data_IF_268889472971
#
_entry.id   IF_268889472971
#
_cell.length_a   1.000
_cell.length_b   1.000
_cell.length_c   1.000
_cell.angle_alpha   90.00
_cell.angle_beta   90.00
_cell.angle_gamma   90.00
#
_symmetry.space_group_name_H-M   'P 1'
#
loop_
_entity.id
_entity.type
_entity.pdbx_description
1 polymer ?
#
# COMPACT_ATOMS: atom_id res chain seq x y z
N UNK A 1 -1.25 -8.85 -8.37
CA UNK A 1 -0.53 -7.29 -7.73
C UNK A 1 -1.21 -6.45 -7.00
N UNK A 2 -1.51 -5.91 -6.13
CA UNK A 2 -1.68 -5.35 -5.13
C UNK A 2 -0.76 -3.53 -5.13
N UNK A 3 -1.52 -2.43 -5.49
CA UNK A 3 -1.04 -1.17 -4.80
C UNK A 3 -1.21 -0.73 -4.00
N UNK A 4 -0.58 -0.27 -2.72
CA UNK A 4 -1.37 0.80 -1.93
C UNK A 4 -2.04 -0.19 -0.94
N UNK A 5 -3.55 0.44 -0.99
CA UNK A 5 -4.73 -0.16 -0.17
C UNK A 5 -5.27 -1.33 -1.03
N UNK A 6 -4.91 -1.22 -2.35
CA UNK A 6 -5.61 -2.72 -3.12
C UNK A 6 -4.27 -3.89 -2.50
N UNK A 7 -3.19 -3.81 -2.08
CA UNK A 7 -2.14 -4.42 -1.81
C UNK A 7 -2.77 -5.10 -0.33
N UNK A 8 -2.92 -4.67 0.79
CA UNK A 8 -4.56 -4.96 1.87
C UNK A 8 -5.44 -5.92 1.65
N UNK A 9 -5.79 -5.11 0.56
CA UNK A 9 -7.03 -6.26 0.14
C UNK A 9 -6.57 -7.34 -0.78
N UNK A 10 -5.52 -7.19 -1.52
CA UNK A 10 -4.83 -8.55 -2.21
C UNK A 10 -4.70 -9.19 -1.30
N UNK A 11 -3.79 -8.79 0.46
CA UNK A 11 -3.60 -9.79 1.36
C UNK A 11 -4.97 -10.57 1.85
N UNK A 12 -5.86 -9.41 2.10
CA UNK A 12 -7.60 -10.34 2.43
C UNK A 12 -7.91 -11.51 1.34
N UNK A 13 -7.44 -10.59 0.34
CA UNK A 13 -8.31 -11.89 -0.16
C UNK A 13 -7.68 -13.11 -0.47
N UNK A 14 -6.53 -13.49 -0.79
CA UNK A 14 -5.58 -14.33 -0.58
C UNK A 14 -5.56 -15.34 0.58
N UNK A 15 -5.38 -14.66 1.68
CA UNK A 15 -5.63 -15.30 2.96
C UNK A 15 -6.82 -16.01 3.41
N UNK A 16 -7.79 -15.25 2.64
CA UNK A 16 -9.25 -16.11 2.20
C UNK A 16 -9.46 -17.02 1.78
N UNK A 17 -9.03 -16.91 0.19
CA UNK A 17 -9.49 -17.84 -0.76
C UNK A 17 -8.80 -18.36 -1.30
N UNK A 18 -7.10 -18.21 -1.34
CA UNK A 18 -6.18 -18.60 -2.20
C UNK A 18 -6.03 -20.58 -0.91
N UNK A 19 -7.12 -21.07 -0.75
CA UNK A 19 -6.79 -22.83 -0.49
C UNK A 19 -6.86 -23.54 -1.54
N UNK A 20 -5.45 -24.18 -1.35
CA UNK A 20 -5.39 -25.24 -2.26
C UNK A 20 -6.62 -26.74 -1.64
N UNK A 21 -7.31 -26.94 -2.82
CA UNK A 21 -8.46 -27.85 -2.96
C UNK A 21 -8.20 -28.82 -3.41
N UNK A 22 -8.56 -30.23 -2.91
CA UNK A 22 -8.26 -31.47 -3.29
C UNK A 22 -9.88 -31.67 -4.30
N UNK A 23 -9.83 -32.22 -5.74
CA UNK A 23 -10.98 -32.88 -5.88
C UNK A 23 -10.89 -34.26 -5.58
N UNK A 24 -12.59 -34.70 -5.79
CA UNK A 24 -13.12 -35.49 -5.58
C UNK A 24 -12.09 -36.70 -5.95
N UNK A 25 -11.02 -36.60 -6.93
CA UNK A 25 -10.45 -38.18 -7.51
C UNK A 25 -9.21 -37.61 -6.74
N UNK A 26 -8.84 -37.04 -5.48
CA UNK A 26 -7.48 -36.74 -4.67
C UNK A 26 -6.66 -36.06 -5.02
N UNK A 27 -7.11 -35.49 -6.47
CA UNK A 27 -5.88 -34.72 -6.85
C UNK A 27 -5.91 -33.13 -6.45
N UNK A 28 -4.58 -32.53 -6.15
CA UNK A 28 -4.59 -30.71 -5.84
C UNK A 28 -4.65 -30.23 -6.79
N UNK A 29 -6.01 -29.26 -6.80
CA UNK A 29 -6.54 -28.15 -7.93
C UNK A 29 -5.34 -26.82 -7.53
N UNK A 30 -4.72 -26.49 -8.69
CA UNK A 30 -3.28 -25.01 -8.51
C UNK A 30 -3.65 -24.24 -7.41
N UNK A 31 -3.54 -23.63 -6.59
CA UNK A 31 -3.68 -22.34 -6.16
C UNK A 31 -4.08 -21.40 -6.94
N UNK A 32 -5.18 -20.18 -6.65
CA UNK A 32 -5.83 -19.17 -7.75
C UNK A 32 -5.00 -18.51 -7.94
N UNK A 33 -3.98 -18.62 -6.70
CA UNK A 33 -3.01 -17.19 -6.58
C UNK A 33 -1.64 -18.09 -6.57
N UNK A 34 -0.91 -17.56 -7.50
CA UNK A 34 0.75 -18.65 -7.65
C UNK A 34 1.72 -18.03 -7.03
N UNK A 35 1.99 -16.35 -7.24
CA UNK A 35 2.48 -15.71 -6.71
C UNK A 35 2.08 -14.05 -6.58
N UNK A 36 2.20 -13.54 -5.59
CA UNK A 36 1.55 -12.08 -5.14
C UNK A 36 2.58 -11.04 -5.19
N UNK A 37 2.66 -10.24 -6.00
CA UNK A 37 3.37 -8.63 -5.88
C UNK A 37 2.60 -7.98 -4.95
N UNK A 38 3.25 -7.19 -4.04
CA UNK A 38 2.71 -6.01 -3.49
C UNK A 38 3.25 -4.71 -3.76
N UNK A 39 3.01 -3.83 -4.07
CA UNK A 39 3.84 -2.74 -4.84
C UNK A 39 3.26 -1.36 -3.44
N UNK A 40 4.47 -0.48 -2.57
CA UNK A 40 3.77 0.12 -1.89
C UNK A 40 2.73 -0.18 -0.72
N UNK A 41 2.54 -1.64 0.05
CA UNK A 41 1.13 -1.67 0.90
C UNK A 41 0.94 -1.11 2.09
N UNK A 42 -0.59 -0.75 2.01
CA UNK A 42 -0.60 0.33 3.41
C UNK A 42 -1.14 -0.29 4.31
N UNK A 43 -1.01 -0.65 5.75
CA UNK A 43 -1.80 -1.43 6.72
C UNK A 43 -0.78 -2.30 7.30
N UNK A 44 0.46 -2.46 7.47
CA UNK A 44 1.44 -3.79 7.67
C UNK A 44 1.64 -3.66 9.46
N UNK A 45 1.42 -2.57 9.52
CA UNK A 45 2.38 -2.23 10.98
C UNK A 45 1.47 -2.77 12.05
N UNK A 46 2.04 -3.13 13.23
CA UNK A 46 1.23 -3.07 14.82
C UNK A 46 1.69 -1.72 15.18
N UNK A 47 0.14 -1.50 15.71
CA UNK A 47 -0.31 -0.15 16.44
C UNK A 47 -1.14 -0.08 17.82
N UNK A 48 -1.10 0.66 18.47
CA UNK A 48 -2.66 1.01 19.68
C UNK A 48 -3.57 1.00 18.94
N UNK A 49 -4.26 1.06 17.97
CA UNK A 49 -5.25 1.01 17.26
C UNK A 49 -5.52 -0.19 16.90
N UNK A 50 -4.99 -1.52 16.91
CA UNK A 50 -5.24 -2.46 16.33
C UNK A 50 -6.07 -3.51 16.99
N UNK A 51 -6.98 -4.04 16.51
CA UNK A 51 -7.79 -4.74 17.28
C UNK A 51 -7.72 -6.45 17.59
N UNK A 52 -6.50 -6.46 16.90
CA UNK A 52 -5.92 -7.89 17.21
C UNK A 52 -4.79 -7.85 18.56
N UNK A 53 -4.22 -6.45 19.16
CA UNK A 53 -3.07 -6.25 19.79
C UNK A 53 -3.18 -7.07 21.11
N UNK A 54 -4.14 -7.54 21.42
CA UNK A 54 -4.09 -9.06 22.53
C UNK A 54 -3.86 -10.70 22.02
N UNK A 55 -3.90 -10.32 20.47
CA UNK A 55 -3.57 -11.89 19.77
C UNK A 55 -2.76 -12.27 19.57
N UNK A 56 -2.10 -13.51 19.90
CA UNK A 56 -0.82 -13.67 19.68
C UNK A 56 -0.16 -14.11 18.02
N UNK A 57 1.14 -13.86 17.79
CA UNK A 57 1.49 -13.46 16.34
C UNK A 57 2.45 -14.64 16.16
N UNK A 58 2.29 -15.23 15.26
CA UNK A 58 3.27 -16.32 14.89
C UNK A 58 4.83 -15.53 14.65
N UNK A 59 6.11 -15.57 14.63
CA UNK A 59 7.30 -15.56 13.78
C UNK A 59 8.06 -14.36 14.80
N UNK A 60 7.00 -13.79 15.98
CA UNK A 60 7.78 -12.66 16.71
C UNK A 60 7.50 -13.16 18.17
N UNK A 61 7.99 -12.72 19.37
CA UNK A 61 7.97 -12.65 20.75
C UNK A 61 6.89 -12.33 21.18
N UNK A 62 6.03 -12.42 22.08
CA UNK A 62 4.78 -11.21 22.86
C UNK A 62 5.44 -9.85 23.45
N UNK A 63 6.43 -10.07 23.55
CA UNK A 63 6.99 -8.71 24.66
C UNK A 63 7.44 -8.22 22.94
N UNK A 64 8.08 -8.07 22.29
CA UNK A 64 8.70 -7.47 21.13
C UNK A 64 7.03 -6.73 20.34
N UNK A 65 6.14 -7.72 20.14
CA UNK A 65 4.67 -7.30 19.56
C UNK A 65 3.68 -6.44 20.45
N UNK A 66 3.65 -6.79 22.17
CA UNK A 66 3.20 -5.06 22.90
C UNK A 66 4.20 -4.11 22.50
N UNK A 67 5.49 -4.08 22.80
CA UNK A 67 6.31 -3.18 22.17
C UNK A 67 5.62 -1.64 21.43
N UNK A 68 5.55 -2.96 19.95
CA UNK A 68 5.12 -2.26 18.71
C UNK A 68 3.68 -2.22 18.90
N UNK A 69 2.59 -2.57 19.55
CA UNK A 69 1.46 -2.06 19.70
C UNK A 69 1.12 -0.78 20.53
N UNK A 70 2.02 -0.09 21.27
CA UNK A 70 2.01 1.26 22.28
C UNK A 70 2.42 1.84 21.00
N UNK A 71 3.22 1.67 19.97
CA UNK A 71 3.58 2.71 18.85
C UNK A 71 2.35 3.10 18.26
N UNK A 72 2.45 4.15 17.34
CA UNK A 72 1.22 4.52 16.67
C UNK A 72 2.12 5.36 15.43
N UNK A 73 3.19 4.36 14.89
CA UNK A 73 3.68 5.11 13.77
C UNK A 73 2.75 5.79 12.40
N UNK A 74 2.59 6.90 12.50
CA UNK A 74 1.23 7.93 11.38
C UNK A 74 2.33 7.94 10.06
N UNK A 75 1.12 7.20 9.04
CA UNK A 75 1.45 7.17 7.77
C UNK A 75 0.31 8.74 7.52
N UNK A 76 1.20 9.84 6.85
CA UNK A 76 0.56 10.97 6.19
C UNK A 76 -0.39 10.76 4.57
N UNK A 77 -1.53 10.55 4.59
CA UNK A 77 -2.07 10.37 3.69
C UNK A 77 -2.33 11.69 3.07
N UNK A 78 -2.15 12.48 3.36
CA UNK A 78 -1.96 14.00 3.41
C UNK A 78 -0.45 14.31 2.10
N UNK A 79 0.45 13.57 2.24
CA UNK A 79 1.45 13.55 1.38
C UNK A 79 1.37 12.91 0.26
N UNK A 80 0.73 11.55 0.10
CA UNK A 80 0.33 11.38 -1.22
C UNK A 80 -0.77 12.26 -2.24
N UNK A 81 -1.72 13.36 -1.44
CA UNK A 81 -2.40 14.42 -2.07
C UNK A 81 -1.69 15.15 -2.86
N UNK A 82 -0.48 15.88 -1.83
CA UNK A 82 0.04 16.90 -1.93
C UNK A 82 1.55 16.51 -2.45
N UNK A 83 1.42 15.38 -2.90
CA UNK A 83 3.00 14.60 -3.49
C UNK A 83 2.99 15.34 -5.03
N UNK A 84 4.43 16.10 -5.61
CA UNK A 84 4.41 16.64 -6.47
C UNK A 84 5.03 15.61 -7.54
N UNK A 85 5.59 14.97 -8.65
CA UNK A 85 5.61 13.83 -9.21
C UNK A 85 7.18 13.97 -9.43
N UNK A 86 7.51 15.49 -10.41
CA UNK A 86 8.43 15.67 -10.56
C UNK A 86 9.83 15.48 -9.23
N UNK A 87 9.28 16.11 -8.29
CA UNK A 87 10.46 16.44 -7.30
C UNK A 87 10.79 14.87 -6.93
N UNK A 88 9.82 14.03 -6.94
CA UNK A 88 10.16 12.37 -6.51
C UNK A 88 11.59 12.00 -7.60
N UNK A 89 10.95 12.11 -9.03
CA UNK A 89 12.00 11.56 -9.64
C UNK A 89 13.28 12.19 -10.24
N UNK A 90 13.76 13.79 -9.76
CA UNK A 90 14.55 14.63 -9.46
C UNK A 90 15.76 14.50 -8.74
N UNK A 91 14.93 13.27 -7.43
CA UNK A 91 15.59 13.63 -6.23
C UNK A 91 15.60 15.23 -5.20
N UNK A 92 14.69 16.30 -5.94
CA UNK A 92 14.48 17.57 -5.48
C UNK A 92 13.46 17.32 -4.60
N UNK A 93 12.68 16.11 -3.83
CA UNK A 93 12.16 15.67 -3.11
C UNK A 93 12.57 16.55 -1.70
N UNK A 94 12.06 17.26 -0.94
CA UNK A 94 12.08 17.77 0.28
C UNK A 94 11.29 16.47 1.12
N UNK A 95 11.83 15.87 2.29
CA UNK A 95 10.87 15.32 3.00
C UNK A 95 9.98 16.36 3.76
N UNK A 96 9.06 15.87 4.03
CA UNK A 96 8.30 17.03 4.56
C UNK A 96 8.10 17.35 6.16
N UNK A 97 8.71 18.06 6.47
CA UNK A 97 9.48 18.87 7.84
C UNK A 97 7.92 17.78 8.83
N UNK A 98 8.34 17.25 9.97
CA UNK A 98 7.38 16.71 10.92
C UNK A 98 6.88 17.93 11.40
N UNK A 99 5.73 17.52 10.86
CA UNK A 99 4.73 18.73 11.49
C UNK A 99 4.05 18.87 12.38
N UNK A 100 4.16 19.99 13.21
CA UNK A 100 3.54 20.23 14.42
C UNK A 100 2.27 19.89 14.46
N UNK A 101 1.50 19.09 14.95
CA UNK A 101 -0.26 18.76 14.89
C UNK A 101 -0.76 20.05 14.92
N UNK A 102 -1.13 20.23 13.64
CA UNK A 102 -2.20 22.12 13.86
C UNK A 102 -3.58 21.63 13.63
N UNK A 103 -4.14 22.58 14.31
CA UNK A 103 -5.90 22.62 13.82
C UNK A 103 -6.31 21.90 13.65
N UNK A 104 -6.09 21.81 11.76
CA UNK A 104 -6.10 21.33 10.44
C UNK A 104 -6.70 19.71 10.88
N UNK A 105 -5.29 19.28 11.38
CA UNK A 105 -4.74 18.05 11.38
C UNK A 105 -5.83 17.03 12.77
N UNK A 106 -6.37 18.37 13.69
CA UNK A 106 -7.34 17.60 14.53
C UNK A 106 -8.50 17.40 13.82
N UNK A 107 -9.21 18.54 12.70
CA UNK A 107 -10.27 18.47 12.26
C UNK A 107 -10.56 17.58 10.93
N UNK A 108 -9.76 16.89 10.64
CA UNK A 108 -9.05 15.69 9.45
C UNK A 108 -9.26 14.34 10.46
N UNK A 109 -8.50 14.64 11.45
CA UNK A 109 -8.90 13.61 12.56
C UNK A 109 -10.09 12.77 13.10
N UNK A 110 -10.84 14.10 13.15
CA UNK A 110 -12.55 13.77 13.83
C UNK A 110 -13.21 13.48 12.40
N UNK A 111 -13.30 14.11 11.17
CA UNK A 111 -13.44 13.57 9.97
C UNK A 111 -13.44 12.03 9.89
N UNK A 112 -12.01 11.82 10.14
CA UNK A 112 -11.78 10.12 9.62
C UNK A 112 -12.58 9.71 10.57
N UNK A 113 -12.76 9.65 11.93
CA UNK A 113 -13.38 9.06 13.03
C UNK A 113 -14.59 8.72 12.54
N UNK A 114 -15.39 9.74 12.03
CA UNK A 114 -16.68 9.80 11.08
C UNK A 114 -17.19 9.20 10.06
N UNK A 115 -15.80 8.53 9.73
CA UNK A 115 -15.43 7.53 8.12
C UNK A 115 -15.62 8.90 7.07
N UNK A 116 -15.24 9.84 7.21
CA UNK A 116 -14.93 11.04 6.13
C UNK A 116 -13.72 10.82 5.79
N UNK A 117 -13.08 9.96 4.48
CA UNK A 117 -12.11 10.23 3.79
C UNK A 117 -11.89 11.74 3.02
N UNK A 118 -10.81 12.08 3.04
CA UNK A 118 -10.47 13.75 1.93
C UNK A 118 -10.46 13.58 0.65
N UNK A 119 -11.12 11.69 0.06
CA UNK A 119 -11.63 11.93 -1.09
C UNK A 119 -13.01 12.07 -0.99
N UNK A 120 -13.70 11.74 -0.12
CA UNK A 120 -14.79 12.03 0.05
C UNK A 120 -15.15 13.91 0.33
N UNK A 121 -13.98 14.12 1.01
CA UNK A 121 -14.22 16.17 1.11
C UNK A 121 -14.62 16.40 -0.30
N UNK A 122 -13.31 16.12 -1.16
CA UNK A 122 -13.46 16.25 -2.39
C UNK A 122 -15.15 15.83 -3.44
N UNK A 123 -15.45 14.88 -3.41
CA UNK A 123 -16.98 14.96 -4.24
C UNK A 123 -17.61 15.38 -3.14
N UNK A 124 -17.64 15.95 -2.17
CA UNK A 124 -18.85 16.93 -1.83
C UNK A 124 -19.13 18.15 -1.59
N UNK A 125 -18.19 18.80 -2.25
CA UNK A 125 -17.44 19.97 -2.50
C UNK A 125 -18.89 20.48 -3.74
N UNK A 126 -19.12 20.19 -4.50
CA UNK A 126 -20.36 20.72 -4.89
C UNK A 126 -19.40 21.65 -6.39
N UNK A 127 -20.06 22.48 -7.11
CA UNK A 127 -19.39 23.35 -7.91
C UNK A 127 -17.98 23.60 -7.93
N UNK A 128 -17.59 23.22 -7.01
CA UNK A 128 -15.79 23.73 -6.50
C UNK A 128 -15.39 23.18 -7.12
N UNK A 129 -15.48 21.57 -6.79
CA UNK A 129 -14.77 20.36 -7.20
C UNK A 129 -14.13 20.28 -8.56
N UNK A 130 -14.49 20.97 -9.58
CA UNK A 130 -14.20 20.99 -10.69
C UNK A 130 -12.51 21.59 -10.51
N UNK A 131 -12.45 22.80 -10.21
CA UNK A 131 -11.18 23.91 -10.24
C UNK A 131 -10.54 22.98 -9.03
N UNK A 132 -11.03 22.57 -8.39
CA UNK A 132 -9.77 22.10 -7.01
C UNK A 132 -8.99 20.47 -8.16
N UNK A 133 -10.07 19.85 -8.56
CA UNK A 133 -9.26 18.43 -9.44
C UNK A 133 -7.80 18.92 -10.62
N UNK A 134 -8.79 20.13 -11.01
CA UNK A 134 -8.04 20.56 -11.83
C UNK A 134 -6.55 21.42 -11.32
N UNK A 135 -6.82 21.98 -10.46
CA UNK A 135 -5.55 23.04 -10.17
C UNK A 135 -4.72 21.81 -9.17
N UNK A 136 -5.28 20.67 -8.82
CA UNK A 136 -4.52 19.02 -8.11
C UNK A 136 -3.71 18.77 -9.47
N UNK A 137 -4.70 18.24 -10.24
CA UNK A 137 -3.97 17.55 -11.52
C UNK A 137 -2.65 18.59 -11.93
N UNK A 138 -2.95 19.75 -12.43
CA UNK A 138 -2.05 20.47 -12.84
C UNK A 138 -0.61 20.57 -11.91
N UNK A 139 -0.74 20.72 -10.51
CA UNK A 139 0.29 20.82 -9.51
C UNK A 139 0.72 19.35 -9.88
N UNK A 140 0.49 18.53 -9.54
CA UNK A 140 1.17 17.01 -9.27
C UNK A 140 1.47 16.50 -10.91
N UNK A 141 1.26 16.75 -11.87
CA UNK A 141 1.32 16.49 -13.17
C UNK A 141 2.35 17.92 -14.71
N UNK A 142 2.60 18.87 -13.67
CA UNK A 142 2.89 20.08 -14.56
C UNK A 142 3.52 19.87 -15.65
N UNK A 143 5.01 19.06 -15.22
CA UNK A 143 6.24 18.56 -16.09
C UNK A 143 5.19 17.83 -17.36
N UNK A 144 4.54 17.30 -17.23
CA UNK A 144 3.82 16.24 -18.35
C UNK A 144 2.49 17.47 -19.56
N UNK A 145 2.44 18.36 -18.54
CA UNK A 145 1.63 19.79 -19.37
C UNK A 145 2.66 20.11 -20.56
N UNK A 146 3.65 20.25 -19.76
CA UNK A 146 4.97 21.31 -20.54
C UNK A 146 5.60 20.14 -21.70
N UNK A 147 5.90 18.72 -21.68
CA UNK A 147 5.92 17.90 -22.51
C UNK A 147 5.18 17.45 -23.37
N UNK A 148 4.00 16.99 -22.89
CA UNK A 148 3.10 16.53 -23.54
C UNK A 148 1.87 17.14 -23.17
N UNK A 149 1.41 18.03 -23.74
CA UNK A 149 -0.36 18.77 -23.76
C UNK A 149 -1.41 17.23 -23.79
N UNK A 150 -0.76 16.83 -24.54
CA UNK A 150 -2.09 15.51 -25.13
C UNK A 150 -2.33 14.33 -24.10
N UNK A 151 -0.81 14.17 -23.84
CA UNK A 151 -0.79 13.29 -22.82
C UNK A 151 -1.45 13.84 -20.77
N UNK A 152 -0.80 14.98 -21.03
CA UNK A 152 -1.65 15.64 -19.74
C UNK A 152 -3.39 15.68 -20.12
N UNK A 153 -4.05 16.36 -20.84
CA UNK A 153 -5.19 16.01 -21.13
C UNK A 153 -5.50 14.90 -21.11
N UNK A 154 -5.41 14.03 -21.60
CA UNK A 154 -6.27 12.47 -21.27
C UNK A 154 -5.69 11.96 -20.14
N UNK A 155 -4.84 12.26 -18.80
CA UNK A 155 -4.10 11.95 -17.54
C UNK A 155 -5.69 12.78 -16.87
N UNK A 156 -5.51 14.41 -16.82
CA UNK A 156 -6.70 14.89 -16.52
C UNK A 156 -7.88 14.65 -16.43
N UNK A 157 -8.83 14.25 -17.79
CA UNK A 157 -9.61 13.81 -18.07
C UNK A 157 -10.07 12.50 -17.15
N UNK A 158 -9.08 11.55 -17.41
CA UNK A 158 -9.35 10.42 -16.51
C UNK A 158 -9.13 10.28 -15.03
N UNK A 159 -8.76 11.38 -14.62
CA UNK A 159 -8.71 11.69 -12.84
C UNK A 159 -9.81 12.55 -12.60
N UNK A 160 -10.17 13.59 -13.43
CA UNK A 160 -11.36 14.27 -13.40
C UNK A 160 -12.62 13.42 -13.46
N UNK A 161 -13.02 12.07 -14.43
CA UNK A 161 -14.19 11.50 -14.47
C UNK A 161 -13.99 10.56 -13.42
N UNK A 162 -12.82 10.05 -12.48
CA UNK A 162 -12.59 8.96 -11.56
C UNK A 162 -13.32 10.22 -10.40
N UNK A 163 -12.97 11.37 -10.02
CA UNK A 163 -13.63 11.97 -9.07
C UNK A 163 -14.58 12.54 -9.38
N UNK A 164 -15.17 12.58 -10.46
CA UNK A 164 -16.80 13.09 -10.56
C UNK A 164 -17.65 11.66 -10.44
N UNK A 165 -16.70 10.62 -10.79
CA UNK A 165 -17.82 8.99 -10.86
C UNK A 165 -18.13 8.90 -9.15
N UNK A 166 -19.38 7.86 -8.75
CA UNK A 166 -19.58 7.21 -7.86
C UNK A 166 -18.40 6.56 -6.59
N UNK A 167 -18.31 7.12 -5.61
CA UNK A 167 -17.53 6.42 -4.75
C UNK A 167 -17.49 4.87 -4.57
N UNK A 168 -16.63 4.32 -4.59
CA UNK A 168 -16.41 2.93 -3.72
C UNK A 168 -15.27 2.44 -3.08
N UNK A 169 -14.30 2.45 -2.95
CA UNK A 169 -12.99 1.93 -2.37
C UNK A 169 -12.75 2.61 -1.22
N UNK A 170 -12.87 4.14 -1.59
CA UNK A 170 -12.39 5.00 -0.19
C UNK A 170 -13.40 5.00 0.87
N UNK A 171 -14.93 4.59 0.46
CA UNK A 171 -15.58 4.16 1.89
C UNK A 171 -15.13 3.08 2.74
N UNK A 172 -14.66 2.00 1.96
CA UNK A 172 -13.58 0.88 2.99
C UNK A 172 -12.49 1.63 3.85
N UNK A 173 -12.03 2.40 3.50
CA UNK A 173 -10.44 3.29 4.05
C UNK A 173 -10.65 3.10 4.84
N UNK A 174 -11.99 4.14 5.60
CA UNK A 174 -11.84 4.49 6.93
C UNK A 174 -12.30 3.40 7.71
N UNK A 175 -13.14 2.41 6.99
CA UNK A 175 -13.35 1.07 8.10
C UNK A 175 -12.07 0.33 8.18
N UNK A 176 -11.26 0.03 7.61
CA UNK A 176 -10.08 -0.74 7.56
C UNK A 176 -9.20 -0.31 8.50
N UNK A 177 -8.50 1.20 8.22
CA UNK A 177 -7.54 2.21 9.00
C UNK A 177 -8.13 3.25 9.68
N UNK A 178 -7.36 3.07 11.20
CA UNK A 178 -7.71 4.13 12.06
C UNK A 178 -7.21 5.08 11.39
N UNK A 179 -7.07 6.45 12.44
CA UNK A 179 -6.39 7.64 11.73
C UNK A 179 -4.97 7.19 11.91
N UNK A 180 -4.74 8.37 11.04
CA UNK A 180 -2.92 7.53 10.38
C UNK A 180 -2.69 6.79 9.38
N UNK A 181 -3.93 6.73 8.66
CA UNK A 181 -3.67 5.07 7.70
C UNK A 181 -3.21 4.08 8.35
N UNK A 182 -3.05 3.96 9.76
CA UNK A 182 -2.46 2.56 10.78
C UNK A 182 -4.41 1.74 10.37
N UNK A 183 -3.59 0.62 10.49
CA UNK A 183 -4.71 -0.59 10.56
C UNK A 183 -5.34 -1.26 11.44
N UNK A 184 -6.29 -1.07 11.16
CA UNK A 184 -7.10 -1.91 12.59
C UNK A 184 -7.61 -3.50 12.81
N UNK A 185 -6.90 -4.06 11.45
CA UNK A 185 -6.14 -5.55 11.60
C UNK A 185 -4.86 -5.76 10.56
N UNK A 186 -4.27 -5.29 11.27
CA UNK A 186 -2.36 -5.08 10.55
C UNK A 186 -1.93 -6.60 10.18
N UNK A 187 -1.04 -6.70 8.98
CA UNK A 187 -1.08 -7.72 8.21
C UNK A 187 0.20 -7.93 8.77
N UNK A 188 1.13 -7.93 9.70
CA UNK A 188 1.85 -8.26 10.33
C UNK A 188 1.60 -9.40 11.32
N UNK A 189 0.30 -9.14 11.95
CA UNK A 189 -0.31 -10.06 12.71
C UNK A 189 -0.61 -11.29 12.04
N UNK A 190 -1.58 -11.89 10.55
CA UNK A 190 -2.25 -12.53 10.05
C UNK A 190 -1.78 -12.92 9.03
N UNK A 191 -0.60 -12.18 7.97
CA UNK A 191 -0.30 -12.36 7.10
C UNK A 191 0.94 -13.97 6.83
N UNK A 192 1.53 -13.82 7.53
CA UNK A 192 2.93 -14.64 7.77
C UNK A 192 2.94 -16.48 7.58
N UNK A 193 1.78 -16.66 8.46
CA UNK A 193 1.87 -17.79 8.64
C UNK A 193 0.78 -18.23 7.91
N UNK A 194 -0.12 -17.68 7.03
CA UNK A 194 -1.23 -18.11 6.47
C UNK A 194 -0.39 -17.93 4.81
N UNK A 195 0.47 -17.05 4.46
CA UNK A 195 1.15 -17.64 3.43
C UNK A 195 2.16 -18.60 3.71
N UNK A 196 2.96 -18.61 4.26
CA UNK A 196 4.03 -20.23 4.55
C UNK A 196 3.23 -21.68 4.25
N UNK A 197 1.85 -21.29 5.28
CA UNK A 197 1.20 -22.72 5.20
C UNK A 197 0.55 -22.64 3.71
N UNK A 198 0.02 -21.80 3.04
CA UNK A 198 -0.57 -22.10 1.64
C UNK A 198 0.99 -21.85 0.40
N UNK A 199 1.66 -21.97 1.40
CA UNK A 199 3.35 -21.86 -0.05
C UNK A 199 2.93 -21.03 -1.03
N UNK A 200 2.79 -19.63 -0.94
CA UNK A 200 2.60 -18.46 -1.44
C UNK A 200 3.56 -17.71 -1.70
N UNK A 201 4.77 -17.42 -2.62
CA UNK A 201 5.57 -16.63 -2.97
C UNK A 201 4.97 -15.12 -2.98
N UNK A 202 6.04 -14.18 -2.01
CA UNK A 202 5.20 -13.08 -2.09
C UNK A 202 6.60 -11.64 -2.62
N UNK A 203 6.05 -10.99 -2.92
CA UNK A 203 7.22 -9.68 -3.46
C UNK A 203 6.38 -8.18 -2.92
N UNK A 204 7.31 -7.88 -1.90
CA UNK A 204 7.03 -6.77 -1.49
C UNK A 204 8.00 -5.54 -2.31
N UNK A 205 7.70 -4.63 -2.84
CA UNK A 205 8.39 -3.50 -3.13
C UNK A 205 7.95 -2.06 -2.87
N UNK A 206 8.99 -1.33 -2.63
CA UNK A 206 8.85 0.02 -2.05
C UNK A 206 9.47 1.07 -3.21
N UNK A 207 9.09 2.20 -2.79
CA UNK A 207 10.18 3.49 -3.85
C UNK A 207 10.86 3.89 -2.75
N UNK A 208 12.23 4.07 -2.81
CA UNK A 208 13.06 5.25 -1.91
C UNK A 208 13.01 6.42 -1.13
N UNK A 209 11.68 6.87 -1.84
CA UNK A 209 10.72 7.96 -1.27
C UNK A 209 9.53 7.81 -1.12
N UNK A 210 8.94 6.65 -0.78
CA UNK A 210 7.56 6.38 -0.70
C UNK A 210 7.63 6.77 0.76
N UNK A 211 5.69 7.06 1.12
CA UNK A 211 5.49 7.67 2.42
C UNK A 211 4.82 6.44 3.11
N UNK A 212 4.75 5.31 2.43
CA UNK A 212 4.33 4.11 3.15
C UNK A 212 6.00 3.65 4.06
N UNK A 213 5.08 3.08 4.94
CA UNK A 213 6.36 2.55 6.18
C UNK A 213 6.69 0.66 5.21
N UNK A 214 8.31 0.93 4.84
CA UNK A 214 8.97 0.10 3.96
C UNK A 214 9.77 -0.65 5.53
N UNK A 215 9.60 -0.26 6.54
CA UNK A 215 10.46 -1.12 7.11
C UNK A 215 9.44 -2.39 7.69
N UNK A 216 7.88 -1.84 8.25
CA UNK A 216 7.12 -3.14 8.27
C UNK A 216 7.14 -3.93 7.10
N UNK A 217 7.01 -3.65 5.41
CA UNK A 217 7.34 -4.39 4.70
C UNK A 217 8.85 -5.27 4.74
N UNK A 218 9.67 -4.70 5.21
CA UNK A 218 10.95 -5.58 5.31
C UNK A 218 10.51 -6.90 6.84
N UNK A 219 10.31 -6.19 7.71
CA UNK A 219 9.98 -6.98 8.92
C UNK A 219 8.77 -8.20 7.94
N UNK A 220 7.99 -7.86 7.25
CA UNK A 220 6.79 -8.82 7.15
C UNK A 220 7.55 -10.14 6.00
N UNK A 221 8.46 -9.49 5.59
CA UNK A 221 9.15 -10.85 4.38
C UNK A 221 10.87 -11.32 5.83
N UNK A 222 11.23 -10.65 6.60
CA UNK A 222 11.90 -11.69 7.89
C UNK A 222 10.79 -12.73 8.55
N UNK A 223 9.95 -11.99 8.90
CA UNK A 223 8.68 -13.28 9.37
C UNK A 223 8.06 -14.38 8.67
N UNK A 224 7.89 -14.04 7.44
CA UNK A 224 7.65 -15.16 6.13
C UNK A 224 8.53 -15.87 6.18
N UNK A 225 9.79 -15.55 5.94
CA UNK A 225 10.95 -16.31 5.88
C UNK A 225 11.63 -16.52 6.81
N UNK A 226 11.56 -16.29 8.08
CA UNK A 226 12.03 -16.80 9.32
C UNK A 226 10.68 -18.34 9.49
N UNK A 227 9.60 -18.25 9.18
CA UNK A 227 8.56 -19.03 9.22
C UNK A 227 8.69 -20.59 8.25
N UNK A 228 8.85 -19.77 7.08
CA UNK A 228 9.12 -20.77 5.47
C UNK A 228 10.62 -21.44 5.43
N UNK A 229 11.37 -20.78 6.19
CA UNK A 229 12.55 -21.59 6.45
C UNK A 229 12.71 -22.79 7.33
N UNK A 230 12.02 -22.65 8.82
CA UNK A 230 11.91 -23.41 9.64
C UNK A 230 10.70 -24.60 8.85
N UNK A 231 9.79 -24.19 8.08
CA UNK A 231 8.90 -25.12 7.70
C UNK A 231 9.19 -26.10 6.39
N UNK A 232 9.66 -25.60 5.37
CA UNK A 232 10.11 -25.56 4.03
C UNK A 232 11.82 -25.80 4.01
N UNK A 233 12.63 -25.19 4.26
CA UNK A 233 14.10 -24.39 3.93
C UNK A 233 14.09 -23.75 2.87
N UNK A 234 12.98 -23.31 2.16
CA UNK A 234 12.51 -22.09 1.40
C UNK A 234 12.20 -20.62 1.91
N UNK A 235 12.98 -19.94 1.08
CA UNK A 235 12.52 -18.47 1.04
C UNK A 235 10.97 -18.13 0.01
N UNK A 236 10.62 -17.46 1.25
CA UNK A 236 8.72 -17.53 0.01
C UNK A 236 8.86 -15.57 0.12
N UNK A 237 9.61 -14.70 0.70
CA UNK A 237 9.18 -13.63 0.24
C UNK A 237 10.49 -12.33 -0.09
N UNK A 238 10.37 -12.40 -1.01
CA UNK A 238 11.48 -11.00 -1.36
C UNK A 238 11.02 -9.51 -1.29
N UNK A 239 12.36 -9.15 -0.63
CA UNK A 239 11.85 -7.00 -0.32
C UNK A 239 13.08 -6.74 -1.48
N UNK A 240 12.38 -5.59 -1.86
CA UNK A 240 13.44 -4.24 -2.78
C UNK A 240 12.92 -3.00 -2.68
N UNK A 241 13.41 -2.28 -2.11
CA UNK A 241 13.98 -0.50 -3.01
C UNK A 241 13.54 -0.07 -4.22
N UNK A 242 13.02 0.39 -4.81
CA UNK A 242 13.49 1.09 -6.18
C UNK A 242 13.45 2.53 -6.18
N UNK A 243 14.95 2.54 -6.83
CA UNK A 243 15.53 3.48 -6.65
C UNK A 243 14.74 5.07 -7.84
N UNK A 244 14.37 6.08 -7.07
CA UNK A 244 14.35 7.23 -7.86
C UNK A 244 13.05 6.72 -8.18
N UNK A 245 12.28 6.64 -6.82
CA UNK A 245 10.59 6.22 -6.99
C UNK A 245 9.86 6.84 -5.74
N UNK A 246 8.54 6.96 -5.53
CA UNK A 246 7.71 7.46 -4.81
C UNK A 246 7.08 6.09 -4.45
N UNK A 247 5.82 7.21 -4.28
CA UNK A 247 4.45 5.40 -3.76
C UNK A 247 3.64 4.87 -5.09
N UNK A 248 4.46 5.55 -6.50
CA UNK A 248 3.71 5.12 -7.69
C UNK A 248 4.92 4.57 -8.65
N UNK A 249 6.01 3.78 -7.87
CA UNK A 249 6.78 3.60 -8.97
C UNK A 249 6.67 3.00 -10.27
N UNK A 250 5.40 2.79 -10.27
CA UNK A 250 4.79 2.16 -12.18
C UNK A 250 5.13 3.28 -12.65
N UNK A 251 4.96 4.43 -12.14
CA UNK A 251 5.16 5.84 -12.96
C UNK A 251 6.40 6.67 -13.15
N UNK A 252 7.19 6.28 -11.73
CA UNK A 252 8.10 7.32 -11.64
C UNK A 252 9.62 6.47 -12.03
N UNK A 253 9.58 4.97 -12.73
CA UNK A 253 10.40 4.67 -12.91
C UNK A 253 9.98 3.15 -13.73
N UNK A 254 9.18 3.25 -14.47
CA UNK A 254 8.54 1.88 -15.21
C UNK A 254 9.50 1.11 -15.77
N UNK A 255 10.97 1.28 -16.04
CA UNK A 255 11.76 0.71 -16.41
C UNK A 255 12.37 -0.27 -15.06
N UNK A 256 12.43 0.26 -13.84
CA UNK A 256 13.48 -0.10 -13.20
C UNK A 256 12.66 -1.35 -12.38
N UNK A 257 10.96 -0.81 -12.27
CA UNK A 257 9.59 -1.60 -12.15
C UNK A 257 9.69 -2.39 -12.78
N UNK A 258 9.29 -2.90 -14.03
CA UNK A 258 9.37 -4.00 -14.69
C UNK A 258 10.68 -5.17 -14.87
N UNK A 259 11.43 -4.35 -14.47
CA UNK A 259 12.84 -5.61 -14.43
C UNK A 259 12.61 -6.24 -12.77
N UNK A 260 12.39 -5.55 -11.97
CA UNK A 260 11.89 -6.32 -10.39
C UNK A 260 10.64 -7.21 -10.62
N UNK A 261 9.92 -6.84 -11.04
CA UNK A 261 8.93 -7.65 -11.45
C UNK A 261 8.90 -8.94 -12.64
N UNK A 262 9.52 -8.63 -13.65
CA UNK A 262 10.07 -9.76 -14.82
C UNK A 262 11.30 -10.80 -13.51
N UNK A 263 11.76 -10.83 -12.97
CA UNK A 263 13.10 -11.16 -12.07
C UNK A 263 11.91 -11.68 -11.27
N UNK A 264 10.66 -11.32 -10.32
CA UNK A 264 10.31 -11.99 -9.55
C UNK A 264 9.38 -13.47 -9.75
N UNK A 265 9.17 -12.98 -11.13
CA UNK A 265 8.18 -13.79 -12.10
C UNK A 265 8.83 -14.97 -12.54
N UNK A 266 10.15 -14.51 -12.84
CA UNK A 266 11.32 -15.42 -13.72
C UNK A 266 11.39 -15.29 -15.51
N UNK A 267 10.94 -14.38 -15.26
CA UNK A 267 10.98 -14.05 -17.25
C UNK A 267 12.07 -13.86 -17.20
N UNK A 268 12.97 -14.56 -17.98
CA UNK A 268 13.98 -13.66 -19.05
C UNK A 268 13.98 -13.64 -20.35
N UNK A 269 14.29 -12.30 -20.32
CA UNK A 269 14.33 -11.57 -21.82
C UNK A 269 14.59 -12.20 -22.43
N UNK A 270 14.00 -13.11 -23.40
CA UNK A 270 14.75 -13.35 -24.88
C UNK A 270 15.59 -12.32 -26.05
#
# INVERSE_FOLDING_TARGET
MGHSFGGYLSCAYVMKYNKRLTDAAGKMKPAMVDKLVLISPVGLERNKFSLLKDEKSAGISDERRKLENEGAPSISLEDEVNADQESIIHNDYQEPDEEKVTRGRKLLDALWKRNFSPFSIIRTMGPFKSKMISRWTTHRFAHMYFSNPKQFQAMHDYIYRVFNAKGSGEYAITRVLATGALPKLPLLDRCPEKFVKMNTPTFWIYGDKDWMNEEAGLEMTNEINKLSNSATRKSLAQFSILPNSGHHLYLDNPKGFNNEIFKFLGFKSS
#
